data_IF_227648319569
#
_entry.id   IF_227648319569
#
_cell.length_a   1.000
_cell.length_b   1.000
_cell.length_c   1.000
_cell.angle_alpha   90.00
_cell.angle_beta   90.00
_cell.angle_gamma   90.00
#
_symmetry.space_group_name_H-M   'P 1'
#
loop_
_entity.id
_entity.type
_entity.pdbx_description
1 polymer ?
#
# COMPACT_ATOMS: atom_id res chain seq x y z
N UNK A 1 -6.88 -6.22 -22.39
CA UNK A 1 -8.26 -6.83 -21.47
C UNK A 1 -6.60 -7.66 -20.20
N UNK A 2 -5.50 -7.93 -21.14
CA UNK A 2 -4.59 -8.88 -20.24
C UNK A 2 -4.00 -7.71 -18.87
N UNK A 3 -3.62 -6.46 -19.57
CA UNK A 3 -3.21 -5.82 -18.66
C UNK A 3 -3.81 -5.16 -17.40
N UNK A 4 -5.34 -5.21 -17.53
CA UNK A 4 -6.34 -5.07 -16.46
C UNK A 4 -5.90 -6.35 -15.23
N UNK A 5 -5.77 -7.52 -16.32
CA UNK A 5 -6.37 -8.69 -15.11
C UNK A 5 -4.29 -8.96 -14.05
N UNK A 6 -3.43 -8.40 -14.76
CA UNK A 6 -1.78 -8.85 -14.51
C UNK A 6 -1.66 -7.36 -13.46
N UNK A 7 -3.05 -5.95 -13.55
CA UNK A 7 -2.45 -5.17 -12.57
C UNK A 7 -3.44 -5.52 -11.18
N UNK A 8 -4.53 -5.91 -11.71
CA UNK A 8 -5.35 -5.88 -10.47
C UNK A 8 -4.94 -7.38 -9.36
N UNK A 9 -4.12 -8.70 -10.01
CA UNK A 9 -3.86 -9.42 -9.97
C UNK A 9 -2.73 -9.13 -8.60
N UNK A 10 -1.75 -8.04 -9.52
CA UNK A 10 -0.54 -7.82 -8.27
C UNK A 10 -1.31 -7.26 -7.24
N UNK A 11 -2.01 -5.90 -7.59
CA UNK A 11 -2.70 -5.25 -6.45
C UNK A 11 -2.96 -6.45 -5.41
N UNK A 12 -4.10 -7.19 -5.67
CA UNK A 12 -4.46 -8.20 -4.51
C UNK A 12 -3.51 -8.86 -4.13
N UNK A 13 -2.37 -9.17 -4.79
CA UNK A 13 -1.21 -9.78 -4.09
C UNK A 13 -0.23 -9.15 -3.32
N UNK A 14 -0.17 -7.65 -3.68
CA UNK A 14 0.12 -6.63 -2.98
C UNK A 14 -0.79 -6.74 -1.20
N UNK A 15 -2.02 -6.56 -1.55
CA UNK A 15 -3.27 -6.44 -0.44
C UNK A 15 -3.11 -7.37 0.65
N UNK A 16 -3.04 -9.01 -0.24
CA UNK A 16 -2.55 -10.19 0.73
C UNK A 16 -1.61 -10.26 1.80
N UNK A 17 -0.38 -9.61 1.22
CA UNK A 17 0.61 -9.23 2.28
C UNK A 17 0.47 -8.50 2.79
N UNK A 18 -0.01 -7.28 2.39
CA UNK A 18 -0.22 -6.36 3.75
C UNK A 18 -1.34 -6.61 4.99
N UNK A 19 -2.28 -7.02 4.44
CA UNK A 19 -2.76 -7.58 5.56
C UNK A 19 -2.55 -9.15 6.35
N UNK A 20 -2.05 -9.64 5.83
CA UNK A 20 -0.74 -10.70 6.60
C UNK A 20 0.33 -10.28 7.70
N UNK A 21 1.22 -8.90 7.03
CA UNK A 21 1.89 -8.63 7.63
C UNK A 21 1.57 -7.63 8.59
N UNK A 22 -0.10 -7.02 8.61
CA UNK A 22 -0.54 -6.48 9.20
C UNK A 22 -1.17 -7.04 10.69
N UNK A 23 -1.46 -8.12 10.32
CA UNK A 23 -1.60 -9.91 11.25
C UNK A 23 -0.59 -9.80 12.09
N UNK A 24 1.00 -10.00 11.43
CA UNK A 24 1.42 -10.61 12.00
C UNK A 24 2.37 -9.89 13.03
N UNK A 25 2.40 -7.98 12.70
CA UNK A 25 2.98 -7.17 12.83
C UNK A 25 2.28 -6.91 14.45
N UNK A 26 0.71 -7.12 14.30
CA UNK A 26 -0.31 -6.98 15.46
C UNK A 26 -0.01 -8.42 16.41
N UNK A 27 -0.22 -9.59 16.31
CA UNK A 27 0.42 -10.42 16.88
C UNK A 27 1.84 -10.28 17.85
N UNK A 28 2.64 -9.97 16.81
CA UNK A 28 4.06 -9.09 17.77
C UNK A 28 4.04 -8.60 18.44
N UNK A 29 3.09 -7.63 18.32
CA UNK A 29 2.94 -6.83 19.24
C UNK A 29 2.25 -6.73 21.10
N UNK A 30 1.18 -7.61 20.33
CA UNK A 30 -0.02 -8.04 21.46
C UNK A 30 0.79 -9.25 21.90
N UNK A 31 1.84 -10.28 21.32
CA UNK A 31 2.70 -11.06 22.26
C UNK A 31 4.00 -10.57 22.83
N UNK A 32 4.47 -9.72 22.64
CA UNK A 32 5.53 -9.29 23.48
C UNK A 32 5.30 -8.19 24.50
N UNK A 33 4.10 -7.69 24.65
CA UNK A 33 3.34 -6.58 25.98
C UNK A 33 4.09 -5.39 25.25
N UNK A 34 4.34 -5.18 24.37
CA UNK A 34 5.01 -3.95 23.94
C UNK A 34 4.44 -2.61 23.77
N UNK A 35 4.74 -1.91 24.67
CA UNK A 35 4.62 -0.37 25.04
C UNK A 35 4.76 0.21 24.09
N UNK A 36 4.18 0.25 22.74
CA UNK A 36 4.68 1.30 21.77
C UNK A 36 3.67 2.40 22.07
N UNK A 37 4.51 3.00 21.57
CA UNK A 37 3.95 5.17 21.49
C UNK A 37 2.98 5.06 20.48
N UNK A 38 2.02 5.77 20.07
CA UNK A 38 0.61 5.71 19.19
C UNK A 38 1.47 5.50 17.75
N UNK A 39 2.32 6.94 17.63
CA UNK A 39 3.14 6.69 16.09
C UNK A 39 4.18 5.43 15.79
N UNK A 40 4.52 4.84 16.94
CA UNK A 40 5.31 3.54 16.83
C UNK A 40 4.25 2.37 16.31
N UNK A 41 3.06 2.32 16.92
CA UNK A 41 2.18 1.51 16.25
C UNK A 41 1.64 1.72 15.24
N UNK A 42 0.92 2.64 14.96
CA UNK A 42 0.84 3.68 13.67
C UNK A 42 2.06 3.10 12.49
N UNK A 43 3.61 3.22 13.02
CA UNK A 43 4.56 2.91 11.94
C UNK A 43 4.82 1.34 11.90
N UNK A 44 4.77 0.96 13.04
CA UNK A 44 5.18 -1.09 12.91
C UNK A 44 3.41 -1.46 12.55
N UNK A 45 2.46 -1.17 12.74
CA UNK A 45 1.45 -2.40 12.21
C UNK A 45 0.50 -1.68 11.41
N UNK A 46 0.31 -0.48 10.91
CA UNK A 46 -0.17 -0.19 9.64
C UNK A 46 0.88 -0.06 8.37
N UNK A 47 1.77 0.96 8.52
CA UNK A 47 2.76 1.67 7.66
C UNK A 47 3.57 0.86 6.99
N UNK A 48 4.24 0.23 7.81
CA UNK A 48 4.90 -1.00 7.42
C UNK A 48 4.32 -2.06 6.52
N UNK A 49 3.16 -3.13 6.89
CA UNK A 49 2.77 -3.79 6.22
C UNK A 49 2.40 -3.15 4.59
N UNK A 50 1.63 -2.21 5.01
CA UNK A 50 1.32 -0.88 3.25
C UNK A 50 2.45 -0.86 2.95
N UNK A 51 3.63 -0.51 2.97
CA UNK A 51 4.81 -0.25 2.34
C UNK A 51 5.24 -1.80 1.66
N UNK A 52 5.12 -2.70 2.25
CA UNK A 52 5.82 -4.03 2.31
C UNK A 52 4.70 -4.55 0.88
N UNK A 53 3.24 -4.50 1.47
CA UNK A 53 2.29 -4.61 -0.10
C UNK A 53 2.44 -4.15 -1.43
N UNK A 54 2.93 -2.57 -0.96
CA UNK A 54 3.88 -2.18 -2.23
C UNK A 54 4.74 -2.29 -2.92
N UNK A 55 5.35 -3.19 -1.72
CA UNK A 55 6.99 -3.87 -2.55
C UNK A 55 6.45 -5.01 -3.35
N UNK A 56 5.46 -5.65 -2.69
CA UNK A 56 5.12 -7.12 -3.48
C UNK A 56 4.34 -6.75 -4.22
N UNK A 57 3.58 -5.17 -4.79
CA UNK A 57 3.53 -5.19 -6.12
C UNK A 57 4.17 -4.48 -7.03
N UNK A 58 5.39 -3.61 -6.59
CA UNK A 58 5.98 -2.79 -7.33
C UNK A 58 7.47 -4.62 -7.96
N UNK A 59 7.08 -5.41 -7.24
CA UNK A 59 8.08 -6.59 -7.83
C UNK A 59 7.06 -7.55 -8.68
N UNK A 60 6.09 -7.78 -8.17
CA UNK A 60 5.43 -9.00 -9.09
C UNK A 60 5.03 -7.75 -10.11
N UNK A 61 4.22 -7.13 -10.69
CA UNK A 61 3.87 -6.31 -11.44
C UNK A 61 4.95 -6.10 -12.59
N UNK A 62 5.80 -5.30 -12.65
CA UNK A 62 6.71 -6.02 -13.77
C UNK A 62 6.64 -7.03 -14.54
N UNK A 63 7.24 -8.24 -13.46
CA UNK A 63 7.41 -9.39 -14.30
C UNK A 63 6.67 -9.83 -14.87
N UNK A 64 4.98 -9.24 -15.17
CA UNK A 64 3.88 -9.99 -15.79
C UNK A 64 3.21 -8.48 -16.95
N UNK A 65 3.52 -7.17 -16.53
CA UNK A 65 3.58 -6.48 -17.71
C UNK A 65 4.64 -5.93 -18.49
N UNK A 66 5.92 -6.32 -18.40
CA UNK A 66 6.90 -5.97 -19.11
C UNK A 66 7.41 -4.09 -19.04
N UNK A 67 6.57 -3.50 -18.11
CA UNK A 67 6.66 -2.38 -17.40
C UNK A 67 7.96 -2.11 -16.11
N UNK A 68 9.21 -1.79 -16.47
CA UNK A 68 10.34 -1.31 -15.37
C UNK A 68 10.25 -0.09 -15.18
N UNK A 69 10.05 -0.51 -13.58
CA UNK A 69 10.01 0.92 -12.46
C UNK A 69 11.33 1.38 -12.15
N UNK A 70 11.91 2.67 -12.48
CA UNK A 70 13.30 3.31 -12.32
C UNK A 70 13.31 3.59 -10.61
N UNK A 71 14.71 4.09 -10.09
CA UNK A 71 14.57 4.44 -8.86
C UNK A 71 13.30 5.51 -8.10
N UNK A 72 13.18 6.24 -9.15
CA UNK A 72 12.48 7.60 -9.31
C UNK A 72 10.99 7.06 -9.12
N UNK A 73 10.42 6.00 -9.58
CA UNK A 73 9.09 5.34 -9.45
C UNK A 73 8.51 4.44 -8.64
N UNK A 74 9.48 3.94 -8.06
CA UNK A 74 9.87 3.15 -6.41
C UNK A 74 9.65 4.69 -5.41
N UNK A 75 10.27 5.33 -5.73
CA UNK A 75 10.21 6.46 -4.63
C UNK A 75 8.83 7.50 -4.68
N UNK A 76 8.60 7.54 -5.90
CA UNK A 76 6.95 8.08 -5.88
C UNK A 76 6.07 7.18 -5.08
N UNK A 77 6.04 5.47 -6.19
CA UNK A 77 5.31 5.08 -5.39
C UNK A 77 5.18 5.21 -3.62
N UNK A 78 6.38 4.25 -2.87
CA UNK A 78 5.97 4.63 -1.90
C UNK A 78 5.83 5.86 -1.15
N UNK A 79 6.11 6.98 -1.47
CA UNK A 79 5.80 8.38 -1.19
C UNK A 79 4.22 8.16 -1.01
N UNK A 80 3.98 7.93 -2.31
CA UNK A 80 2.44 8.04 -2.30
C UNK A 80 1.67 6.95 -1.24
N UNK A 81 2.18 5.74 -1.51
CA UNK A 81 1.38 4.98 -0.07
C UNK A 81 1.45 5.65 1.42
N UNK A 82 3.25 5.97 1.60
CA UNK A 82 2.88 6.39 2.50
C UNK A 82 1.75 7.58 3.34
N UNK A 83 1.85 8.62 2.09
CA UNK A 83 0.71 10.02 2.08
C UNK A 83 -0.77 9.04 2.57
N UNK A 84 -1.28 8.36 1.74
CA UNK A 84 -2.43 7.98 1.66
C UNK A 84 -2.59 6.92 3.02
N UNK A 85 -1.62 6.12 3.32
CA UNK A 85 -1.77 5.42 4.50
C UNK A 85 -2.07 6.48 5.54
N UNK A 86 -0.72 7.06 5.78
CA UNK A 86 -1.19 7.97 6.59
C UNK A 86 -2.34 9.07 7.10
N UNK A 87 -2.70 9.51 5.41
CA UNK A 87 -4.06 10.43 5.42
C UNK A 87 -5.54 9.80 6.42
N UNK A 88 -5.70 8.38 5.44
CA UNK A 88 -6.71 7.26 5.75
C UNK A 88 -6.52 6.98 7.56
N UNK A 89 -5.46 6.79 7.82
CA UNK A 89 -5.03 6.46 9.35
C UNK A 89 -5.47 7.91 10.17
N UNK A 90 -5.35 8.77 9.77
CA UNK A 90 -5.62 10.09 10.24
C UNK A 90 -7.04 10.47 10.59
N UNK A 91 -8.04 9.97 9.63
CA UNK A 91 -8.81 9.98 9.33
C UNK A 91 -10.17 9.34 10.27
N UNK A 92 -9.53 7.82 10.48
CA UNK A 92 -9.54 6.94 11.58
C UNK A 92 -9.73 7.66 12.95
N UNK A 93 -8.52 8.26 13.14
CA UNK A 93 -7.65 8.56 14.57
C UNK A 93 -8.74 9.84 15.11
N UNK A 94 -8.60 10.67 14.15
CA UNK A 94 -9.49 11.89 14.41
C UNK A 94 -11.03 11.73 14.45
N UNK A 95 -11.26 10.50 14.49
CA UNK A 95 -13.17 10.21 14.46
C UNK A 95 -13.85 10.98 13.25
N UNK A 96 -12.98 11.43 12.29
CA UNK A 96 -13.77 12.07 11.32
C UNK A 96 -14.52 11.21 10.35
N UNK A 97 -13.54 9.51 9.98
CA UNK A 97 -14.46 8.94 9.66
C UNK A 97 -14.45 7.33 10.30
N UNK A 98 -15.61 6.66 10.06
CA UNK A 98 -15.39 4.95 10.45
C UNK A 98 -14.44 4.53 9.68
N UNK A 99 -13.86 3.42 10.58
CA UNK A 99 -13.08 2.79 10.31
C UNK A 99 -13.41 2.11 8.51
N UNK A 100 -14.42 0.85 8.49
CA UNK A 100 -14.80 0.35 6.92
C UNK A 100 -14.70 1.42 5.96
N UNK A 101 -15.56 2.66 5.85
CA UNK A 101 -15.18 3.41 4.88
C UNK A 101 -14.02 4.65 4.21
N UNK A 102 -13.05 4.19 5.85
CA UNK A 102 -11.64 4.73 5.72
C UNK A 102 -10.98 3.66 5.20
N UNK A 103 -10.66 2.55 5.78
CA UNK A 103 -9.97 1.41 4.79
C UNK A 103 -10.47 1.42 3.09
N UNK A 104 -11.55 1.41 2.75
CA UNK A 104 -12.37 1.43 1.26
C UNK A 104 -11.81 2.41 0.51
N UNK A 105 -11.77 3.46 1.56
CA UNK A 105 -10.86 4.55 0.56
C UNK A 105 -9.24 4.69 0.24
N UNK A 106 -8.66 4.44 1.39
CA UNK A 106 -7.27 3.77 1.09
C UNK A 106 -7.11 2.73 0.58
N UNK A 107 -7.98 1.89 0.23
CA UNK A 107 -8.08 0.79 -1.39
C UNK A 107 -8.05 1.34 -2.44
N UNK A 108 -9.15 1.96 -2.50
CA UNK A 108 -9.28 3.09 -4.14
C UNK A 108 -8.83 3.98 -4.35
N UNK A 109 -8.25 4.41 -3.18
CA UNK A 109 -6.82 5.62 -3.57
C UNK A 109 -5.64 5.07 -4.06
N UNK A 110 -5.17 3.72 -3.40
CA UNK A 110 -3.70 2.91 -3.68
C UNK A 110 -4.29 2.37 -5.03
N UNK A 111 -5.26 1.68 -5.40
CA UNK A 111 -5.45 1.48 -6.56
C UNK A 111 -5.51 2.28 -7.98
N UNK A 112 -6.61 3.13 -7.28
CA UNK A 112 -6.47 4.39 -8.89
C UNK A 112 -5.17 4.86 -8.73
N UNK A 113 -4.48 5.45 -7.41
CA UNK A 113 -2.78 6.16 -7.74
C UNK A 113 -2.04 5.57 -8.12
N UNK A 114 -1.82 3.67 -7.83
CA UNK A 114 -0.59 3.53 -8.90
C UNK A 114 -1.59 2.79 -10.35
N UNK A 115 -2.40 3.03 -10.55
CA UNK A 115 -2.83 2.82 -12.34
C UNK A 115 -2.31 4.35 -12.88
N UNK A 116 -2.56 5.71 -11.93
CA UNK A 116 -2.06 6.74 -12.49
C UNK A 116 -0.56 7.17 -13.01
N UNK A 117 0.02 6.57 -11.89
CA UNK A 117 1.46 6.38 -11.60
C UNK A 117 2.06 5.34 -12.73
N UNK A 118 1.43 4.27 -13.15
CA UNK A 118 1.80 3.31 -14.35
C UNK A 118 2.06 3.89 -15.64
N UNK A 119 0.27 4.74 -15.98
CA UNK A 119 -0.35 5.60 -17.10
C UNK A 119 0.92 6.62 -17.71
N UNK A 120 1.27 7.51 -16.36
CA UNK A 120 2.10 8.38 -16.53
C UNK A 120 3.76 7.78 -17.28
N UNK A 121 3.99 6.68 -16.52
CA UNK A 121 5.07 5.75 -17.04
C UNK A 121 5.59 5.29 -18.62
N UNK A 122 4.08 4.85 -18.78
CA UNK A 122 3.90 4.41 -19.96
C UNK A 122 4.08 5.30 -21.01
N UNK A 123 3.12 6.57 -20.76
CA UNK A 123 2.97 7.91 -21.52
C UNK A 123 4.91 8.74 -21.71
N UNK A 124 5.72 8.59 -21.33
CA UNK A 124 7.28 8.66 -20.62
C UNK A 124 7.89 7.71 -21.94
N UNK A 125 7.68 6.80 -22.13
CA UNK A 125 8.59 5.64 -22.86
C UNK A 125 7.84 5.11 -24.40
N UNK A 126 6.83 6.30 -24.64
CA UNK A 126 6.38 6.87 -26.29
C UNK A 126 6.85 7.89 -26.75
#
# INVERSE_FOLDING_TARGET
MRDWLTYTGAFVCGLIVAYAAYITAFQFVMSRDLALSMTGFVGLVILLPMLLGAFVFGVIYPRFSGVQFTGGDWLNGFAFTFAITIMCTGLILSRAMAQLPATLLLVALLFIGARVLIARKRASNE
#
